data_IF_918492052697
#
_entry.id   IF_918492052697
#
_cell.length_a   1.000
_cell.length_b   1.000
_cell.length_c   1.000
_cell.angle_alpha   90.00
_cell.angle_beta   90.00
_cell.angle_gamma   90.00
#
_symmetry.space_group_name_H-M   'P 1'
#
loop_
_entity.id
_entity.type
_entity.pdbx_description
1 polymer ?
#
# COMPACT_ATOMS: atom_id res chain seq x y z
N UNK A 1 -11.53 9.65 -18.17
CA UNK A 1 -12.18 8.13 -18.01
C UNK A 1 -11.90 7.86 -16.45
N UNK A 2 -12.86 7.53 -15.69
CA UNK A 2 -12.80 7.53 -14.21
C UNK A 2 -11.77 6.42 -13.67
N UNK A 3 -10.96 6.55 -12.86
CA UNK A 3 -10.40 5.99 -11.83
C UNK A 3 -11.67 4.80 -11.16
N UNK A 4 -11.59 3.84 -11.38
CA UNK A 4 -12.74 3.01 -10.03
C UNK A 4 -12.41 2.20 -8.79
N UNK A 5 -11.04 2.24 -9.10
CA UNK A 5 -10.51 0.99 -7.55
C UNK A 5 -10.00 1.57 -6.75
N UNK A 6 -10.20 1.30 -5.67
CA UNK A 6 -8.65 1.64 -4.34
C UNK A 6 -8.83 0.17 -4.05
N UNK A 7 -7.62 -0.20 -3.67
CA UNK A 7 -7.37 -1.04 -3.04
C UNK A 7 -5.92 -0.98 -1.99
N UNK A 8 -6.14 -1.63 -0.35
CA UNK A 8 -5.07 -1.49 -0.03
C UNK A 8 -3.69 -2.03 -0.09
N UNK A 9 -2.73 -1.44 -0.33
CA UNK A 9 -1.25 -2.01 -0.21
C UNK A 9 -0.62 -1.96 0.97
N UNK A 10 0.48 -2.92 0.98
CA UNK A 10 1.72 -2.51 2.50
C UNK A 10 1.80 -3.01 3.28
N UNK A 11 3.04 -3.90 3.86
CA UNK A 11 3.65 -4.56 4.31
C UNK A 11 3.31 -3.97 5.58
N UNK A 12 3.15 -2.64 5.85
CA UNK A 12 2.79 -2.18 7.66
C UNK A 12 1.96 -0.72 7.02
N UNK A 13 0.48 -1.41 7.62
CA UNK A 13 -0.51 -0.15 7.53
C UNK A 13 -1.24 -0.17 6.37
N UNK A 14 -1.11 -0.88 5.23
CA UNK A 14 -1.99 -0.98 3.80
C UNK A 14 -2.53 0.55 4.06
N UNK A 15 -1.29 1.46 3.02
CA UNK A 15 -2.05 2.48 2.13
C UNK A 15 -3.25 2.20 1.07
N UNK A 16 -4.44 2.97 0.85
CA UNK A 16 -4.98 2.57 -0.07
C UNK A 16 -4.48 3.02 -1.71
N UNK A 17 -4.12 2.14 -2.29
CA UNK A 17 -3.74 2.85 -3.65
C UNK A 17 -4.98 2.39 -4.97
N UNK A 18 -4.97 3.30 -5.77
CA UNK A 18 -6.09 3.55 -6.95
C UNK A 18 -5.10 3.10 -8.09
N UNK A 19 -6.15 2.42 -8.91
CA UNK A 19 -5.39 1.77 -10.02
C UNK A 19 -6.89 1.95 -11.12
N UNK A 20 -6.52 1.44 -12.65
CA UNK A 20 -7.34 1.37 -13.48
C UNK A 20 -7.65 0.13 -13.44
N UNK A 21 -9.37 0.23 -13.69
CA UNK A 21 -10.16 -1.58 -14.04
C UNK A 21 -9.57 -2.38 -14.69
N UNK A 22 -8.90 -1.96 -15.59
CA UNK A 22 -8.25 -3.47 -16.72
C UNK A 22 -6.83 -3.74 -15.93
N UNK A 23 -6.05 -2.99 -15.18
CA UNK A 23 -5.25 -3.41 -14.25
C UNK A 23 -5.29 -4.39 -12.99
N UNK A 24 -6.88 -4.13 -12.84
CA UNK A 24 -7.30 -5.06 -11.03
C UNK A 24 -7.16 -6.66 -11.42
N UNK A 25 -6.57 -7.61 -12.43
CA UNK A 25 -5.75 -9.01 -12.50
C UNK A 25 -4.17 -8.65 -11.52
N UNK A 26 -3.61 -7.59 -12.31
CA UNK A 26 -2.55 -7.24 -11.75
C UNK A 26 -2.40 -7.21 -10.62
N UNK A 27 -3.15 -5.93 -9.57
CA UNK A 27 -3.25 -5.46 -8.20
C UNK A 27 -4.28 -5.97 -7.22
N UNK A 28 -4.85 -6.76 -7.67
CA UNK A 28 -5.61 -7.94 -7.22
C UNK A 28 -5.58 -9.40 -7.03
N UNK A 29 -5.76 -9.94 -7.94
CA UNK A 29 -5.86 -11.28 -8.33
C UNK A 29 -4.32 -11.98 -8.18
N UNK A 30 -3.50 -11.31 -8.84
CA UNK A 30 -2.02 -11.88 -8.86
C UNK A 30 -1.35 -12.06 -7.19
N UNK A 31 -2.11 -11.33 -6.36
CA UNK A 31 -1.47 -10.92 -4.89
C UNK A 31 -2.43 -12.11 -4.09
N UNK A 32 -3.29 -13.24 -4.60
CA UNK A 32 -3.86 -14.77 -4.15
C UNK A 32 -2.71 -15.42 -3.74
N UNK A 33 -2.65 -16.38 -3.02
CA UNK A 33 -1.39 -17.42 -2.66
C UNK A 33 -2.02 -18.35 -3.65
N UNK A 34 -1.31 -19.29 -4.00
CA UNK A 34 -1.11 -20.65 -4.72
C UNK A 34 -0.79 -21.70 -3.90
N UNK A 35 -1.46 -22.44 -3.92
CA UNK A 35 -1.28 -23.92 -3.15
C UNK A 35 -1.19 -23.76 -1.84
N UNK A 36 0.02 -23.89 -1.32
CA UNK A 36 0.30 -23.91 0.16
C UNK A 36 0.74 -23.03 0.32
N UNK A 37 0.84 -21.69 -0.07
CA UNK A 37 1.33 -20.65 0.00
C UNK A 37 0.40 -20.22 1.57
N UNK A 38 1.29 -19.42 2.51
CA UNK A 38 0.34 -18.81 3.56
C UNK A 38 0.11 -17.43 3.24
N UNK A 39 -0.85 -17.01 3.86
CA UNK A 39 -1.64 -15.62 3.87
C UNK A 39 -0.48 -15.19 5.11
N UNK A 40 0.24 -14.14 5.17
CA UNK A 40 0.78 -13.76 6.23
C UNK A 40 0.31 -12.61 6.65
N UNK A 41 -1.03 -12.40 6.31
CA UNK A 41 -2.14 -11.52 7.00
C UNK A 41 -2.72 -11.81 8.33
N UNK A 42 -3.03 -13.10 8.55
CA UNK A 42 -3.31 -14.08 8.99
C UNK A 42 -2.53 -13.99 10.44
N UNK A 43 -1.15 -13.69 10.50
CA UNK A 43 -0.42 -13.50 11.54
C UNK A 43 -0.88 -13.20 12.83
N UNK A 44 -1.49 -11.55 12.32
CA UNK A 44 -2.47 -11.00 13.51
C UNK A 44 -3.53 -11.16 14.81
N UNK A 45 -4.08 -12.45 13.92
CA UNK A 45 -5.22 -13.01 14.33
C UNK A 45 -4.81 -14.55 15.56
N UNK A 46 -3.77 -14.51 15.42
CA UNK A 46 -3.60 -16.12 16.07
C UNK A 46 -3.88 -15.87 17.99
N UNK A 47 -3.93 -14.73 18.78
CA UNK A 47 -4.82 -14.78 19.75
C UNK A 47 -6.36 -15.08 19.27
N UNK A 48 -7.11 -14.58 18.53
CA UNK A 48 -8.52 -14.73 18.53
C UNK A 48 -8.71 -16.09 17.85
N UNK A 49 -7.87 -16.77 17.17
CA UNK A 49 -7.80 -18.12 16.37
C UNK A 49 -7.92 -19.13 17.72
N UNK A 50 -6.52 -18.77 18.34
CA UNK A 50 -6.49 -20.01 19.76
C UNK A 50 -7.71 -19.72 20.80
N UNK A 51 -8.30 -18.35 21.14
CA UNK A 51 -9.08 -18.08 22.12
C UNK A 51 -10.95 -19.15 21.01
N UNK A 52 -11.22 -19.16 19.71
CA UNK A 52 -12.00 -19.76 19.15
C UNK A 52 -11.89 -20.95 19.16
N UNK A 53 -10.56 -21.17 19.22
CA UNK A 53 -10.43 -22.66 18.31
C UNK A 53 -10.61 -23.21 17.14
N UNK A 54 -10.50 -22.27 16.52
CA UNK A 54 -10.57 -21.98 15.07
C UNK A 54 -9.58 -21.82 13.77
N UNK A 55 -9.08 -22.36 13.04
CA UNK A 55 -8.18 -22.15 11.98
C UNK A 55 -8.84 -20.89 10.65
N UNK A 56 -7.81 -20.01 10.98
CA UNK A 56 -7.80 -18.84 9.54
C UNK A 56 -8.21 -19.41 8.46
N UNK A 57 -7.94 -20.48 7.81
CA UNK A 57 -9.34 -20.84 6.01
C UNK A 57 -10.47 -21.31 7.16
N UNK A 58 -10.86 -21.94 7.44
CA UNK A 58 -12.55 -21.82 8.15
C UNK A 58 -12.74 -20.39 8.29
N UNK A 59 -12.15 -20.12 8.91
CA UNK A 59 -12.44 -18.25 9.11
C UNK A 59 -12.73 -17.34 7.85
N UNK A 60 -11.87 -17.63 7.13
CA UNK A 60 -12.05 -17.25 6.06
C UNK A 60 -12.77 -17.70 4.70
N UNK A 61 -13.06 -18.71 4.75
CA UNK A 61 -13.94 -19.48 3.76
C UNK A 61 -15.54 -19.17 4.58
N UNK A 62 -16.05 -19.15 5.75
CA UNK A 62 -17.00 -18.42 6.06
C UNK A 62 -16.77 -17.04 5.62
N UNK A 63 -16.19 -16.06 5.93
CA UNK A 63 -16.08 -14.66 5.58
C UNK A 63 -16.47 -14.55 4.04
N UNK A 64 -16.06 -15.12 2.84
CA UNK A 64 -16.26 -15.58 1.73
C UNK A 64 -17.46 -15.61 1.64
N UNK A 65 -18.44 -16.50 2.26
CA UNK A 65 -19.77 -16.64 1.84
C UNK A 65 -20.66 -15.95 2.03
N UNK A 66 -20.12 -14.52 3.12
CA UNK A 66 -20.98 -13.71 3.65
C UNK A 66 -21.15 -12.69 2.48
N UNK A 67 -19.80 -12.61 1.90
CA UNK A 67 -19.39 -11.08 1.03
C UNK A 67 -20.02 -11.40 0.05
N UNK A 68 -20.76 -12.26 -0.52
CA UNK A 68 -21.05 -12.50 -1.48
C UNK A 68 -22.39 -10.87 -1.43
N UNK A 69 -23.19 -11.20 -0.32
CA UNK A 69 -24.16 -9.82 -0.29
C UNK A 69 -23.46 -8.57 -0.37
N UNK A 70 -22.31 -7.95 -0.67
CA UNK A 70 -21.75 -6.80 -0.84
C UNK A 70 -21.77 -6.73 -2.79
N UNK A 71 -22.09 -7.68 -3.00
CA UNK A 71 -22.61 -7.60 -5.07
C UNK A 71 -23.74 -6.83 -4.60
N UNK A 72 -24.83 -6.63 -3.73
CA UNK A 72 -25.64 -5.82 -4.03
C UNK A 72 -26.31 -4.52 -2.77
N UNK A 73 -24.90 -4.71 -2.09
CA UNK A 73 -24.53 -3.61 -1.07
C UNK A 73 -23.67 -2.71 -0.90
N UNK A 74 -23.49 -1.74 -0.32
CA UNK A 74 -22.78 -0.92 0.10
C UNK A 74 -22.74 -0.09 1.20
N UNK A 75 -21.49 -0.38 2.31
CA UNK A 75 -21.66 -0.24 3.58
C UNK A 75 -20.53 0.49 4.05
N UNK A 76 -21.15 1.90 5.08
CA UNK A 76 -20.73 2.82 4.99
C UNK A 76 -19.57 2.81 6.37
N UNK A 77 -18.38 3.36 6.09
CA UNK A 77 -17.48 2.84 7.21
C UNK A 77 -16.82 1.97 7.41
N UNK A 78 -15.68 1.42 7.96
CA UNK A 78 -14.60 0.25 7.95
C UNK A 78 -15.41 -0.55 9.51
N UNK A 79 -15.58 0.62 9.98
CA UNK A 79 -16.28 -0.12 11.29
C UNK A 79 -17.92 -0.86 11.26
N UNK A 80 -18.87 0.03 10.99
CA UNK A 80 -20.09 -0.49 10.08
C UNK A 80 -19.11 -2.06 9.66
N UNK A 81 -18.73 -2.02 9.17
CA UNK A 81 -18.21 -3.11 7.66
C UNK A 81 -18.05 -4.28 8.87
N UNK A 82 -17.21 -4.46 9.38
CA UNK A 82 -16.48 -5.65 10.43
C UNK A 82 -17.94 -5.33 11.41
N UNK A 83 -18.40 -5.12 11.87
CA UNK A 83 -19.91 -5.41 12.60
C UNK A 83 -20.43 -6.43 11.47
N UNK A 84 -20.98 -5.64 10.33
CA UNK A 84 -22.26 -6.04 9.95
C UNK A 84 -21.90 -7.56 9.22
N UNK A 85 -20.54 -7.70 8.79
CA UNK A 85 -19.90 -8.84 8.31
C UNK A 85 -20.10 -10.11 9.18
N UNK A 86 -19.09 -9.42 10.50
CA UNK A 86 -19.44 -10.57 11.52
C UNK A 86 -21.00 -10.86 12.04
N UNK A 87 -21.55 -10.25 11.73
CA UNK A 87 -23.18 -10.53 12.74
C UNK A 87 -23.24 -11.40 11.31
N UNK A 88 -23.12 -11.17 10.01
CA UNK A 88 -23.61 -12.23 8.78
C UNK A 88 -23.15 -13.46 8.88
N UNK A 89 -21.91 -13.57 9.65
CA UNK A 89 -20.67 -14.76 10.03
C UNK A 89 -21.24 -15.61 11.08
N UNK A 90 -22.16 -15.01 11.90
CA UNK A 90 -22.01 -15.23 13.55
C UNK A 90 -23.79 -16.74 12.89
N UNK A 91 -24.51 -17.17 12.13
CA UNK A 91 -25.19 -17.99 11.88
C UNK A 91 -24.69 -19.12 11.59
N UNK A 92 -23.73 -18.89 10.69
CA UNK A 92 -22.78 -20.05 9.90
C UNK A 92 -21.76 -20.75 10.73
N UNK A 93 -21.37 -20.16 11.74
CA UNK A 93 -20.51 -20.41 13.03
C UNK A 93 -20.91 -22.01 13.62
N UNK A 94 -20.23 -22.78 14.08
CA UNK A 94 -20.53 -23.65 15.31
C UNK A 94 -21.29 -22.99 16.19
N UNK A 95 -22.08 -23.72 17.11
CA UNK A 95 -23.17 -23.23 17.90
C UNK A 95 -21.98 -22.88 19.57
N UNK A 96 -21.28 -23.52 20.01
CA UNK A 96 -20.51 -23.30 21.13
C UNK A 96 -19.66 -22.59 20.61
N UNK A 97 -19.24 -21.63 19.70
CA UNK A 97 -18.56 -20.80 19.12
C UNK A 97 -18.98 -18.92 19.15
N UNK A 98 -20.57 -19.12 19.25
CA UNK A 98 -21.26 -17.95 18.70
C UNK A 98 -21.13 -17.03 20.01
N UNK A 99 -21.08 -17.47 21.10
CA UNK A 99 -21.05 -16.53 22.59
C UNK A 99 -19.56 -15.58 22.26
N UNK A 100 -18.56 -16.68 22.27
CA UNK A 100 -17.18 -16.33 22.19
C UNK A 100 -17.04 -15.41 20.93
N UNK A 101 -17.15 -15.67 19.74
CA UNK A 101 -17.66 -14.54 18.61
C UNK A 101 -17.76 -12.86 19.42
N UNK A 102 -18.96 -12.90 19.68
CA UNK A 102 -19.69 -11.78 20.56
C UNK A 102 -18.61 -11.25 21.60
N UNK A 103 -17.98 -11.32 22.43
CA UNK A 103 -16.93 -11.11 23.17
C UNK A 103 -16.20 -9.67 23.20
N UNK A 104 -16.45 -9.00 24.17
CA UNK A 104 -14.99 -7.99 23.74
C UNK A 104 -13.57 -8.41 22.83
N UNK A 105 -13.17 -7.90 22.08
CA UNK A 105 -11.74 -8.13 21.50
C UNK A 105 -10.83 -7.73 22.03
N UNK A 106 -9.55 -8.84 22.28
CA UNK A 106 -8.44 -8.76 22.74
C UNK A 106 -7.54 -7.96 22.15
N UNK A 107 -8.34 -6.86 20.89
CA UNK A 107 -6.98 -5.95 20.11
C UNK A 107 -8.17 -4.81 20.49
N UNK A 108 -7.34 -4.09 20.71
CA UNK A 108 -7.53 -2.50 20.45
C UNK A 108 -8.60 -2.55 21.89
N UNK A 109 -9.46 -1.25 21.84
CA UNK A 109 -10.06 -1.11 22.96
C UNK A 109 -11.47 -2.25 23.40
N UNK A 110 -11.73 -3.11 23.66
CA UNK A 110 -12.85 -3.58 24.14
C UNK A 110 -14.21 -3.57 24.04
N UNK A 111 -14.20 -1.94 24.11
CA UNK A 111 -15.42 -1.45 24.09
C UNK A 111 -16.40 -0.78 22.73
N UNK A 112 -15.12 -1.24 21.96
CA UNK A 112 -15.29 -0.81 20.06
C UNK A 112 -15.60 -2.14 19.54
N UNK A 113 -15.15 -3.25 19.68
CA UNK A 113 -15.38 -4.10 18.74
C UNK A 113 -15.17 -5.86 19.34
N UNK A 114 -16.11 -6.45 18.44
CA UNK A 114 -16.51 -7.83 19.47
C UNK A 114 -14.83 -8.65 18.61
N UNK A 115 -14.30 -9.76 19.33
CA UNK A 115 -13.81 -10.78 18.86
C UNK A 115 -13.77 -11.15 16.85
N UNK A 116 -15.38 -11.03 16.74
CA UNK A 116 -15.85 -11.76 15.65
C UNK A 116 -15.75 -10.57 14.69
N UNK A 117 -15.28 -9.64 14.95
CA UNK A 117 -15.38 -7.74 14.61
C UNK A 117 -13.88 -7.85 14.24
N UNK A 118 -12.93 -8.45 14.82
CA UNK A 118 -11.63 -7.94 14.66
C UNK A 118 -11.07 -9.14 13.96
N UNK A 119 -11.71 -10.86 13.83
CA UNK A 119 -11.49 -11.63 13.21
C UNK A 119 -11.40 -11.09 11.44
N UNK A 120 -12.98 -10.93 11.44
CA UNK A 120 -13.47 -10.01 9.89
C UNK A 120 -12.18 -8.90 9.61
N UNK A 121 -11.96 -8.08 10.29
CA UNK A 121 -10.64 -6.95 9.95
C UNK A 121 -9.71 -7.09 9.36
N UNK A 122 -9.27 -8.48 10.16
CA UNK A 122 -7.79 -9.02 9.64
C UNK A 122 -8.02 -9.81 8.59
N UNK A 123 -9.35 -10.45 8.13
CA UNK A 123 -9.35 -11.06 6.96
C UNK A 123 -10.05 -10.57 5.61
N UNK A 124 -9.76 -9.00 5.91
CA UNK A 124 -10.81 -7.95 4.79
C UNK A 124 -9.70 -8.17 3.56
N UNK A 125 -8.64 -8.10 4.00
CA UNK A 125 -7.42 -8.05 2.98
C UNK A 125 -7.36 -9.20 1.83
N UNK A 126 -6.62 -10.65 2.33
CA UNK A 126 -7.24 -11.77 1.92
C UNK A 126 -8.76 -11.41 0.54
N UNK A 127 -9.57 -10.81 1.11
CA UNK A 127 -11.09 -10.68 0.61
C UNK A 127 -11.18 -9.50 -0.47
N UNK A 128 -10.13 -8.78 -0.11
CA UNK A 128 -10.46 -7.66 -1.12
C UNK A 128 -8.92 -7.53 -2.58
N UNK A 129 -8.08 -8.77 -2.83
CA UNK A 129 -7.68 -9.43 -3.40
C UNK A 129 -7.88 -10.16 -4.50
N UNK A 130 -9.14 -11.04 -3.74
CA UNK A 130 -10.18 -11.91 -4.26
C UNK A 130 -11.35 -11.21 -5.45
N UNK A 131 -10.90 -9.30 -4.99
CA UNK A 131 -12.44 -8.77 -5.35
C UNK A 131 -13.72 -9.00 -4.42
N UNK A 132 -13.98 -9.06 -3.54
CA UNK A 132 -15.16 -9.48 -2.85
C UNK A 132 -15.64 -8.02 -1.94
N UNK A 133 -14.15 -7.75 -1.24
CA UNK A 133 -14.65 -6.33 -1.10
C UNK A 133 -13.58 -5.07 -1.78
N UNK A 134 -13.84 -3.83 -2.00
CA UNK A 134 -13.11 -2.89 -2.55
C UNK A 134 -13.80 -1.28 -2.38
N UNK A 135 -13.12 -0.48 -2.23
CA UNK A 135 -13.80 0.78 -1.72
C UNK A 135 -15.05 1.39 -2.68
N UNK A 136 -16.01 1.48 -2.67
CA UNK A 136 -16.81 2.29 -3.40
C UNK A 136 -17.04 3.98 -3.51
N UNK A 137 -18.15 4.29 -3.59
CA UNK A 137 -18.04 5.96 -3.54
C UNK A 137 -17.82 7.14 -2.46
N UNK A 138 -17.33 7.54 -1.80
CA UNK A 138 -17.17 7.74 -0.55
C UNK A 138 -18.54 8.86 -0.69
N UNK A 139 -18.86 8.52 1.00
CA UNK A 139 -20.25 9.32 1.00
C UNK A 139 -19.93 10.57 2.75
N UNK A 140 -20.03 11.87 1.84
CA UNK A 140 -19.01 12.53 2.46
C UNK A 140 -17.59 12.63 2.83
N UNK A 141 -17.04 12.41 4.09
CA UNK A 141 -15.55 11.77 4.49
C UNK A 141 -15.52 10.61 4.69
N UNK A 142 -16.83 9.83 4.46
CA UNK A 142 -16.52 8.66 5.24
C UNK A 142 -16.06 7.15 3.57
N UNK A 143 -15.73 6.72 3.87
CA UNK A 143 -14.79 5.14 3.29
C UNK A 143 -16.42 4.44 2.73
N UNK A 144 -16.73 4.26 1.77
CA UNK A 144 -17.42 2.99 1.52
C UNK A 144 -16.84 1.48 1.16
N UNK A 145 -17.83 0.62 1.04
CA UNK A 145 -17.11 -0.73 1.21
C UNK A 145 -18.58 -1.34 -0.05
N UNK A 146 -17.96 -2.13 -1.01
CA UNK A 146 -18.83 -2.66 -1.90
C UNK A 146 -17.71 -4.01 -2.56
N UNK A 147 -18.82 -5.04 -3.19
CA UNK A 147 -18.02 -6.01 -3.94
C UNK A 147 -17.16 -5.31 -5.20
N UNK A 148 -16.28 -5.81 -6.21
CA UNK A 148 -15.96 -5.94 -7.01
C UNK A 148 -16.62 -5.68 -8.48
N UNK A 149 -17.57 -6.44 -8.36
CA UNK A 149 -18.73 -6.52 -8.81
C UNK A 149 -19.71 -5.69 -8.94
N UNK A 150 -19.89 -5.31 -7.92
CA UNK A 150 -20.99 -4.09 -7.93
C UNK A 150 -20.67 -3.00 -8.16
N UNK A 151 -19.34 -3.06 -7.97
CA UNK A 151 -18.82 -1.57 -8.22
C UNK A 151 -18.05 -0.97 -9.69
N UNK A 152 -17.74 -2.52 -10.27
CA UNK A 152 -17.62 -2.15 -11.89
C UNK A 152 -18.64 -2.96 -12.70
N UNK A 153 -19.35 -3.37 -12.62
CA UNK A 153 -20.24 -4.12 -12.95
C UNK A 153 -19.77 -5.66 -13.72
N UNK A 154 -18.51 -5.93 -13.37
CA UNK A 154 -18.05 -6.96 -14.02
C UNK A 154 -17.05 -8.05 -12.60
N UNK A 155 -17.28 -8.87 -13.16
CA UNK A 155 -16.10 -10.37 -12.00
C UNK A 155 -14.56 -9.79 -12.31
N UNK A 156 -14.31 -9.64 -11.31
CA UNK A 156 -13.00 -10.19 -11.24
C UNK A 156 -12.57 -11.35 -12.21
N UNK A 157 -11.83 -10.56 -13.41
CA UNK A 157 -11.24 -12.26 -13.74
C UNK A 157 -9.51 -12.38 -13.63
N UNK A 158 -9.44 -13.47 -13.58
CA UNK A 158 -8.04 -14.13 -13.39
C UNK A 158 -7.52 -13.90 -14.55
N UNK A 159 -5.88 -13.42 -14.62
CA UNK A 159 -5.09 -13.52 -16.09
C UNK A 159 -3.52 -13.93 -15.84
N UNK A 160 -3.39 -14.71 -16.22
CA UNK A 160 -2.14 -16.07 -16.25
C UNK A 160 -1.23 -14.95 -15.98
N UNK A 161 -0.76 -14.19 -16.65
CA UNK A 161 0.00 -12.62 -17.63
C UNK A 161 -0.14 -11.34 -15.88
N UNK A 162 -1.07 -11.69 -15.45
CA UNK A 162 -0.94 -10.55 -14.36
C UNK A 162 0.38 -10.98 -13.44
N UNK A 163 0.84 -11.79 -12.89
CA UNK A 163 1.86 -12.27 -11.87
C UNK A 163 2.80 -11.72 -12.86
N UNK A 164 3.31 -12.04 -13.58
CA UNK A 164 3.94 -11.28 -14.68
C UNK A 164 4.95 -10.05 -14.60
N UNK A 165 3.34 -10.02 -15.17
CA UNK A 165 3.00 -7.90 -15.22
C UNK A 165 3.67 -7.52 -13.57
N UNK A 166 3.13 -7.93 -12.63
CA UNK A 166 3.07 -7.21 -11.74
C UNK A 166 4.94 -7.03 -11.13
N UNK A 167 5.63 -8.44 -11.10
CA UNK A 167 7.29 -8.02 -10.96
C UNK A 167 7.86 -7.65 -12.44
N UNK A 168 7.20 -7.71 -13.30
CA UNK A 168 8.09 -6.27 -14.12
C UNK A 168 7.48 -4.85 -14.08
N UNK A 169 6.52 -4.53 -13.74
CA UNK A 169 6.09 -3.24 -13.08
C UNK A 169 6.93 -2.89 -12.09
N UNK A 170 7.06 -4.24 -10.93
CA UNK A 170 7.49 -3.68 -10.00
C UNK A 170 9.08 -3.59 -10.47
N UNK A 171 9.75 -4.28 -11.16
CA UNK A 171 11.37 -4.36 -11.54
C UNK A 171 11.62 -3.08 -12.23
N UNK A 172 10.75 -2.37 -13.23
CA UNK A 172 10.87 -1.41 -14.37
C UNK A 172 10.76 0.04 -13.32
N UNK A 173 9.69 0.16 -12.26
CA UNK A 173 9.54 0.82 -11.39
C UNK A 173 10.67 1.59 -10.02
N UNK A 174 10.78 0.04 -9.66
CA UNK A 174 11.91 -0.08 -8.79
C UNK A 174 13.76 -0.42 -8.32
N UNK A 175 13.73 -1.61 -9.74
CA UNK A 175 14.96 -1.19 -9.95
C UNK A 175 16.02 -0.53 -9.95
N UNK A 176 16.90 -1.60 -9.88
CA UNK A 176 17.60 -2.52 -9.36
C UNK A 176 17.24 -3.05 -8.26
N UNK A 177 16.69 -4.21 -8.00
CA UNK A 177 16.26 -4.91 -6.68
C UNK A 177 16.60 -6.47 -6.48
N UNK A 178 15.86 -7.27 -5.58
CA UNK A 178 16.31 -8.50 -5.52
C UNK A 178 14.43 -9.27 -5.36
N UNK A 179 14.91 -10.23 -4.79
CA UNK A 179 13.51 -11.16 -4.10
C UNK A 179 13.29 -10.44 -3.11
N UNK A 180 13.81 -10.21 -1.89
CA UNK A 180 13.66 -9.98 -1.01
C UNK A 180 13.03 -9.03 -0.54
N UNK A 181 13.64 -7.32 -1.26
CA UNK A 181 13.06 -6.17 -1.72
C UNK A 181 11.40 -6.18 -2.51
N UNK A 182 11.35 -7.07 -3.16
CA UNK A 182 10.08 -7.54 -3.90
C UNK A 182 8.78 -7.55 -3.16
N UNK A 183 9.70 -8.96 -2.23
CA UNK A 183 8.56 -10.00 -1.06
C UNK A 183 8.06 -8.86 0.13
N UNK A 184 9.21 -7.84 1.02
CA UNK A 184 8.88 -6.72 1.56
C UNK A 184 7.69 -5.78 0.75
N UNK A 185 8.24 -5.16 -0.41
CA UNK A 185 7.34 -4.48 -1.16
C UNK A 185 5.49 -4.87 -1.16
N UNK A 186 5.65 -6.18 -2.32
CA UNK A 186 4.61 -6.95 -1.79
C UNK A 186 3.61 -6.86 -0.98
N UNK A 187 4.38 -7.37 0.13
CA UNK A 187 4.29 -7.84 1.54
C UNK A 187 3.44 -9.07 1.43
N UNK A 188 3.97 -10.22 0.98
CA UNK A 188 3.50 -11.39 1.09
C UNK A 188 4.54 -12.33 1.39
N UNK A 189 4.11 -13.80 1.22
CA UNK A 189 5.11 -14.66 1.55
C UNK A 189 6.28 -14.56 1.34
N UNK A 190 7.38 -15.38 1.63
CA UNK A 190 8.84 -15.97 0.87
C UNK A 190 8.53 -16.64 -0.15
N UNK A 191 7.53 -17.69 0.05
CA UNK A 191 7.64 -18.64 -1.21
C UNK A 191 6.45 -18.03 -2.08
N UNK A 192 5.32 -17.39 -1.51
CA UNK A 192 5.14 -16.90 -2.95
C UNK A 192 5.79 -15.43 -3.65
N UNK A 193 6.45 -14.80 -3.09
CA UNK A 193 7.30 -13.65 -3.95
C UNK A 193 8.89 -14.39 -4.79
N UNK A 194 9.39 -15.74 -4.09
CA UNK A 194 10.02 -16.02 -4.80
C UNK A 194 9.55 -16.94 -6.15
N UNK A 195 8.12 -17.61 -6.17
CA UNK A 195 7.47 -17.91 -7.23
C UNK A 195 7.18 -17.12 -8.01
N UNK A 196 6.65 -16.06 -7.81
CA UNK A 196 6.63 -14.74 -8.49
C UNK A 196 7.44 -14.35 -9.05
N UNK A 197 8.48 -13.73 -8.69
CA UNK A 197 10.33 -13.65 -9.37
C UNK A 197 10.55 -14.43 -9.92
N UNK A 198 10.39 -15.61 -10.07
CA UNK A 198 11.27 -17.01 -10.69
C UNK A 198 10.11 -16.71 -12.03
N UNK A 199 8.78 -16.24 -12.56
CA UNK A 199 8.06 -15.82 -13.09
C UNK A 199 8.68 -15.71 -14.42
N UNK A 200 9.44 -14.56 -14.44
CA UNK A 200 10.44 -13.35 -15.11
C UNK A 200 11.82 -13.64 -14.98
N UNK A 201 12.76 -14.80 -14.70
CA UNK A 201 13.97 -14.56 -14.14
C UNK A 201 14.82 -14.25 -15.19
N UNK A 202 14.04 -15.02 -16.68
CA UNK A 202 14.60 -15.48 -17.59
C UNK A 202 15.03 -14.04 -18.65
N UNK A 203 14.36 -12.80 -17.85
CA UNK A 203 13.72 -11.73 -18.35
C UNK A 203 15.08 -10.44 -17.73
N UNK A 204 15.10 -10.89 -16.56
CA UNK A 204 16.70 -10.20 -15.43
C UNK A 204 17.93 -10.22 -15.74
N UNK A 205 18.62 -9.28 -15.51
CA UNK A 205 20.01 -9.29 -15.73
C UNK A 205 20.45 -9.17 -14.38
N UNK A 206 21.64 -9.56 -13.79
CA UNK A 206 21.95 -9.29 -12.45
C UNK A 206 22.92 -8.30 -12.51
N UNK A 207 23.10 -7.26 -11.59
CA UNK A 207 23.69 -5.81 -11.58
C UNK A 207 24.05 -5.75 -9.76
N UNK A 208 25.30 -5.19 -9.96
CA UNK A 208 25.75 -4.94 -8.19
C UNK A 208 25.30 -3.50 -8.00
N UNK A 209 24.27 -3.26 -6.89
CA UNK A 209 23.83 -2.11 -6.16
C UNK A 209 24.20 -1.87 -4.70
N UNK A 210 24.75 -1.04 -4.35
CA UNK A 210 25.61 -0.75 -3.28
C UNK A 210 26.41 -1.81 -2.56
N UNK A 211 26.86 -2.24 -3.68
CA UNK A 211 27.62 -3.94 -3.51
C UNK A 211 26.89 -5.18 -2.78
N UNK A 212 25.44 -5.28 -3.06
CA UNK A 212 24.70 -6.42 -3.22
C UNK A 212 24.30 -6.71 -4.68
N UNK A 213 24.13 -7.88 -5.02
CA UNK A 213 23.57 -8.49 -5.89
C UNK A 213 22.22 -8.29 -6.38
N UNK A 214 22.01 -7.16 -7.02
CA UNK A 214 20.46 -7.06 -7.23
C UNK A 214 20.49 -7.57 -8.98
N UNK A 215 18.51 -6.99 -9.52
CA UNK A 215 18.54 -7.48 -10.96
C UNK A 215 17.97 -6.05 -11.66
N UNK A 216 17.48 -6.27 -13.01
CA UNK A 216 16.86 -5.15 -13.64
C UNK A 216 16.30 -5.97 -14.56
N UNK A 217 15.19 -5.70 -15.09
CA UNK A 217 14.86 -6.06 -16.76
C UNK A 217 16.04 -5.94 -17.79
N UNK A 218 16.36 -6.60 -18.91
CA UNK A 218 17.07 -7.02 -19.59
C UNK A 218 16.84 -5.74 -20.65
N UNK A 219 15.54 -4.96 -21.10
CA UNK A 219 14.55 -3.84 -22.00
C UNK A 219 14.97 -3.00 -20.91
N UNK A 220 15.23 -2.75 -19.60
CA UNK A 220 15.64 -1.32 -18.91
C UNK A 220 16.96 -1.20 -18.71
N UNK A 221 17.84 -2.16 -19.06
CA UNK A 221 19.40 -1.78 -19.26
C UNK A 221 19.90 -0.46 -19.67
N UNK A 222 19.24 -0.51 -21.39
CA UNK A 222 19.71 0.97 -21.86
C UNK A 222 19.31 2.44 -21.03
N UNK A 223 18.48 2.36 -20.26
CA UNK A 223 17.47 3.59 -19.92
C UNK A 223 18.19 3.58 -18.82
N UNK A 224 18.96 2.66 -18.03
CA UNK A 224 19.43 2.21 -16.68
C UNK A 224 20.88 3.16 -16.65
N UNK A 225 21.45 2.77 -17.80
CA UNK A 225 22.76 3.39 -17.80
C UNK A 225 23.24 4.07 -18.45
N UNK A 226 22.24 4.58 -19.52
CA UNK A 226 22.06 5.90 -20.05
C UNK A 226 20.96 7.09 -20.11
N UNK A 227 20.78 7.22 -18.81
CA UNK A 227 19.90 7.81 -18.52
C UNK A 227 19.09 9.37 -19.10
N UNK A 228 18.04 9.62 -19.45
CA UNK A 228 17.83 10.60 -20.09
C UNK A 228 17.85 12.34 -19.24
N UNK A 229 18.17 12.91 -19.63
CA UNK A 229 18.44 14.65 -18.84
C UNK A 229 17.45 14.37 -18.09
N UNK A 230 17.19 14.57 -16.60
CA UNK A 230 16.58 15.10 -15.85
C UNK A 230 15.34 16.71 -16.33
N UNK A 231 14.14 16.37 -16.80
CA UNK A 231 13.53 17.67 -17.19
C UNK A 231 13.50 18.50 -15.84
N UNK A 232 13.31 18.01 -14.49
CA UNK A 232 13.48 18.51 -13.27
C UNK A 232 14.35 18.51 -12.37
N UNK A 233 15.46 18.84 -11.81
CA UNK A 233 16.71 19.03 -11.19
C UNK A 233 16.11 18.32 -9.51
N UNK A 234 15.31 19.33 -8.90
CA UNK A 234 14.29 19.58 -7.75
C UNK A 234 12.98 19.29 -7.99
N UNK A 235 12.82 17.61 -6.86
CA UNK A 235 11.03 17.45 -6.78
C UNK A 235 11.09 17.44 -5.04
N UNK A 236 9.60 17.40 -4.64
CA UNK A 236 9.17 17.60 -3.76
C UNK A 236 8.01 16.22 -3.65
N UNK A 237 8.71 15.25 -2.84
CA UNK A 237 7.78 14.29 -2.21
C UNK A 237 6.99 14.02 -1.64
N UNK A 238 5.90 13.30 -0.96
CA UNK A 238 5.28 13.33 0.14
C UNK A 238 5.96 12.44 1.02
N UNK A 239 5.66 12.48 2.49
CA UNK A 239 6.17 12.01 3.31
C UNK A 239 5.70 10.09 2.84
N UNK A 240 4.71 9.92 2.15
CA UNK A 240 4.34 8.64 2.29
C UNK A 240 4.61 7.88 0.81
N UNK A 241 5.23 9.06 0.03
CA UNK A 241 5.28 8.52 -1.29
C UNK A 241 6.19 7.05 -1.90
N UNK A 242 5.62 6.32 -2.54
CA UNK A 242 6.33 5.06 -3.05
C UNK A 242 6.99 4.99 -2.98
N UNK A 243 8.08 5.95 -3.60
CA UNK A 243 10.04 5.82 -3.99
C UNK A 243 10.24 6.58 -2.62
N UNK A 244 9.80 6.75 -1.70
CA UNK A 244 10.44 6.64 -0.49
C UNK A 244 10.25 5.19 0.55
N UNK A 245 9.91 4.42 -0.05
CA UNK A 245 9.40 3.39 0.75
C UNK A 245 10.31 2.05 0.45
N UNK A 246 10.68 2.29 -0.28
CA UNK A 246 12.11 1.08 -0.19
C UNK A 246 12.79 0.68 0.63
N UNK A 247 13.62 -0.06 0.36
CA UNK A 247 14.33 -0.88 1.91
C UNK A 247 15.92 -0.11 1.32
N UNK A 248 15.97 0.46 0.11
CA UNK A 248 17.53 1.16 -0.22
C UNK A 248 17.66 2.14 -0.06
N UNK A 249 17.22 2.89 1.62
CA UNK A 249 17.26 4.13 2.06
C UNK A 249 19.14 4.38 2.23
N UNK A 250 19.65 3.38 1.82
CA UNK A 250 21.41 4.45 1.50
C UNK A 250 21.59 4.76 0.51
N UNK A 251 20.92 4.01 -0.51
CA UNK A 251 21.05 4.69 -2.13
C UNK A 251 20.35 5.80 -2.31
N UNK A 252 18.94 6.43 -1.43
CA UNK A 252 18.23 7.59 -1.41
C UNK A 252 18.77 8.74 -0.40
N UNK A 253 20.23 8.70 0.52
CA UNK A 253 20.62 9.18 1.66
C UNK A 253 21.77 7.70 2.40
N UNK A 254 22.71 8.48 2.15
CA UNK A 254 24.02 7.50 2.56
C UNK A 254 24.19 7.85 3.80
N UNK A 255 24.16 8.66 4.71
CA UNK A 255 24.28 9.48 6.02
C UNK A 255 23.01 8.99 7.12
N UNK A 256 23.53 7.85 7.69
CA UNK A 256 22.21 6.92 8.92
C UNK A 256 21.54 8.08 9.69
N UNK A 257 22.16 9.44 10.25
CA UNK A 257 21.59 10.38 10.69
C UNK A 257 20.66 11.01 10.40
N UNK A 258 20.68 11.42 8.81
CA UNK A 258 19.78 11.95 7.73
C UNK A 258 18.88 11.18 7.41
N UNK A 259 18.77 9.99 7.12
CA UNK A 259 18.00 8.90 7.37
C UNK A 259 16.84 8.91 8.19
N UNK A 260 17.15 9.14 9.72
CA UNK A 260 16.55 9.08 10.91
C UNK A 260 15.41 10.37 10.76
N UNK A 261 15.88 11.07 10.11
CA UNK A 261 14.89 12.71 9.97
C UNK A 261 13.93 12.69 8.59
N UNK A 262 14.22 11.25 7.33
CA UNK A 262 13.70 11.00 6.66
C UNK A 262 12.42 10.25 7.23
N UNK A 263 12.82 8.91 7.62
CA UNK A 263 12.13 7.69 7.98
C UNK A 263 11.75 8.07 9.71
N UNK A 264 10.50 8.86 10.15
CA UNK A 264 10.12 8.63 11.01
C UNK A 264 9.58 7.76 11.59
N UNK A 265 9.51 7.30 13.03
CA UNK A 265 8.52 6.46 13.20
C UNK A 265 6.59 6.76 13.60
N UNK A 266 6.92 7.80 13.75
CA UNK A 266 5.56 8.96 13.29
C UNK A 266 5.49 10.17 12.64
N UNK A 267 4.87 9.75 11.41
CA UNK A 267 4.50 11.41 10.60
C UNK A 267 5.68 11.90 10.05
N UNK A 268 6.35 10.94 9.01
CA UNK A 268 7.27 11.06 7.93
C UNK A 268 7.07 12.49 7.73
N UNK A 269 7.86 13.41 7.30
CA UNK A 269 7.95 14.74 6.73
C UNK A 269 8.45 14.27 4.97
N UNK A 270 7.83 14.94 4.27
CA UNK A 270 7.80 14.70 2.72
C UNK A 270 9.97 15.24 2.16
N UNK A 271 10.30 14.64 1.45
CA UNK A 271 11.49 14.64 0.73
C UNK A 271 11.83 15.55 -0.44
N UNK A 272 12.96 16.50 -0.11
CA UNK A 272 13.56 17.40 -1.22
C UNK A 272 14.56 16.49 -2.06
N UNK A 273 14.40 15.80 -3.28
CA UNK A 273 15.22 15.41 -3.95
C UNK A 273 15.43 16.53 -4.77
N UNK A 274 17.45 16.15 -4.87
CA UNK A 274 18.04 17.19 -6.09
C UNK A 274 18.76 16.19 -6.44
N UNK A 275 18.72 16.07 -7.56
CA UNK A 275 19.27 14.91 -8.81
C UNK A 275 19.62 13.88 -8.46
N UNK A 276 18.49 12.88 -7.88
CA UNK A 276 18.23 11.51 -7.36
C UNK A 276 18.30 11.36 -6.06
N UNK A 277 19.20 12.36 -5.08
CA UNK A 277 19.34 12.35 -3.77
C UNK A 277 18.07 13.12 -3.30
N UNK A 278 18.26 12.52 -1.72
CA UNK A 278 17.43 12.93 -0.64
C UNK A 278 17.91 14.68 -0.37
N UNK A 279 17.99 15.62 -0.66
CA UNK A 279 18.89 16.52 -0.40
C UNK A 279 18.35 17.61 0.87
N UNK A 280 17.27 17.24 1.56
CA UNK A 280 16.14 17.93 2.50
C UNK A 280 15.05 17.27 2.90
N UNK A 281 14.30 17.83 4.30
CA UNK A 281 13.42 17.34 4.35
C UNK A 281 11.82 18.72 4.23
N UNK A 282 10.70 18.55 3.92
CA UNK A 282 9.86 19.37 4.09
C UNK A 282 8.36 18.93 4.60
N UNK A 283 8.19 20.39 5.29
CA UNK A 283 6.63 20.52 5.68
C UNK A 283 6.08 21.47 5.55
N UNK A 284 4.32 21.54 5.65
CA UNK A 284 3.40 22.48 5.38
C UNK A 284 2.42 22.61 6.31
N UNK A 285 2.35 23.76 7.12
CA UNK A 285 1.70 24.71 7.97
C UNK A 285 0.51 25.32 7.71
N UNK A 286 -0.26 25.72 8.00
CA UNK A 286 -1.62 26.58 7.93
C UNK A 286 -0.97 27.74 8.61
N UNK A 287 -0.77 28.76 7.72
CA UNK A 287 -0.85 30.63 8.49
C UNK A 287 -1.55 31.55 7.95
N UNK A 288 -2.63 31.94 8.60
CA UNK A 288 -3.48 32.84 8.24
C UNK A 288 -4.95 31.78 7.13
N UNK A 289 -4.58 32.60 6.03
CA UNK A 289 -5.45 32.26 5.23
C UNK A 289 -5.03 31.35 3.92
N UNK A 290 -3.78 31.16 4.14
CA UNK A 290 -2.82 30.37 3.26
C UNK A 290 -2.05 28.96 3.84
N UNK A 291 -1.06 28.73 3.15
CA UNK A 291 0.05 27.88 3.51
C UNK A 291 1.14 28.36 3.92
N UNK A 292 2.11 28.15 4.58
CA UNK A 292 3.74 27.97 4.55
C UNK A 292 4.29 26.77 4.57
N UNK A 293 5.14 26.61 3.52
CA UNK A 293 6.18 25.73 3.24
C UNK A 293 7.59 25.34 4.34
N UNK A 294 7.87 24.66 4.92
CA UNK A 294 9.34 24.71 5.70
C UNK A 294 9.99 23.53 4.36
N UNK A 295 11.38 23.82 4.82
CA UNK A 295 12.43 22.94 4.14
C UNK A 295 13.39 23.33 4.64
N UNK A 296 14.23 21.73 5.50
CA UNK A 296 15.04 22.05 5.92
C UNK A 296 16.16 21.39 4.95
N UNK A 297 17.38 21.97 3.93
CA UNK A 297 18.43 21.41 3.38
C UNK A 297 19.53 20.99 3.41
N UNK A 298 20.10 19.82 3.45
CA UNK A 298 21.55 19.47 3.59
C UNK A 298 22.36 19.66 2.99
N UNK A 299 22.29 20.10 1.84
CA UNK A 299 22.61 20.30 0.48
C UNK A 299 22.55 21.61 0.06
N UNK A 300 23.76 22.28 -0.59
CA UNK A 300 23.41 23.36 -1.03
C UNK A 300 22.38 23.26 -2.46
N UNK A 301 21.64 23.65 -2.91
CA UNK A 301 20.37 24.04 -3.77
C UNK A 301 20.85 25.30 -4.53
N UNK A 302 21.22 25.55 -5.87
CA UNK A 302 21.89 26.57 -6.23
C UNK A 302 20.43 27.22 -7.00
N UNK A 303 19.75 26.54 -7.56
CA UNK A 303 17.99 26.86 -7.49
C UNK A 303 17.15 27.19 -6.48
N UNK A 304 17.50 28.61 -6.01
CA UNK A 304 16.17 28.79 -4.91
C UNK A 304 15.35 28.98 -6.20
N UNK A 305 15.04 29.36 -6.89
CA UNK A 305 13.60 29.71 -7.82
C UNK A 305 12.88 28.65 -7.79
N UNK A 306 13.47 27.24 -8.24
CA UNK A 306 12.95 25.96 -8.23
C UNK A 306 11.83 25.64 -7.05
N UNK A 307 12.78 25.75 -6.23
CA UNK A 307 11.79 25.27 -4.75
C UNK A 307 10.90 26.12 -4.55
N UNK A 308 10.61 27.69 -4.88
CA UNK A 308 9.44 28.39 -4.68
C UNK A 308 8.79 27.94 -5.64
N UNK A 309 8.97 27.53 -6.85
CA UNK A 309 8.02 27.02 -8.05
C UNK A 309 7.57 25.98 -7.72
N UNK A 310 7.88 24.99 -7.39
CA UNK A 310 7.77 23.96 -6.67
C UNK A 310 6.66 24.18 -5.26
N UNK A 311 6.64 24.68 -4.14
CA UNK A 311 5.96 25.26 -3.48
C UNK A 311 4.67 26.01 -3.80
N UNK A 312 4.78 27.16 -4.59
CA UNK A 312 3.76 27.46 -5.60
C UNK A 312 2.70 26.83 -6.38
N UNK A 313 3.46 25.36 -7.05
CA UNK A 313 2.43 24.53 -7.41
C UNK A 313 2.20 23.37 -6.53
N UNK A 314 2.74 23.26 -5.32
CA UNK A 314 1.81 22.40 -4.06
C UNK A 314 1.09 23.06 -3.32
N UNK A 315 1.35 24.87 -3.35
CA UNK A 315 -0.24 25.34 -2.88
C UNK A 315 -1.33 25.36 -3.62
N UNK A 316 -0.94 25.63 -4.81
CA UNK A 316 -1.98 25.23 -6.05
C UNK A 316 -2.69 23.93 -6.00
N UNK A 317 -1.85 23.13 -5.80
CA UNK A 317 -2.71 21.80 -5.74
C UNK A 317 -3.43 21.09 -4.81
N UNK A 318 -2.53 22.10 -3.60
CA UNK A 318 -3.71 22.27 -2.24
C UNK A 318 -5.13 22.92 -2.28
N UNK A 319 -5.35 23.54 -3.41
CA UNK A 319 -6.29 25.12 -3.66
C UNK A 319 -5.97 26.02 -2.41
N UNK A 320 -4.86 26.47 -2.14
CA UNK A 320 -4.45 27.42 -1.35
C UNK A 320 -3.76 28.61 -1.62
N UNK A 321 -3.56 29.73 -0.84
CA UNK A 321 -2.20 30.67 -1.28
C UNK A 321 -1.05 29.99 -0.33
N UNK A 322 0.21 29.81 -1.61
CA UNK A 322 1.60 30.15 -0.73
C UNK A 322 1.31 31.72 0.21
N UNK A 323 1.58 30.74 1.53
CA UNK A 323 1.87 32.35 2.24
C UNK A 323 3.25 32.73 2.48
N UNK A 324 4.29 31.83 2.30
CA UNK A 324 5.82 31.87 2.35
C UNK A 324 6.50 30.43 2.42
N UNK A 325 7.80 30.73 2.15
CA UNK A 325 8.87 29.51 2.24
C UNK A 325 9.86 30.17 3.49
N UNK A 326 10.21 28.77 4.53
CA UNK A 326 10.98 29.26 5.44
C UNK A 326 11.96 28.34 4.88
N UNK A 327 13.18 28.01 4.65
CA UNK A 327 14.57 27.44 4.34
C UNK A 327 15.63 27.48 5.35
N UNK A 328 15.60 26.44 5.79
CA UNK A 328 16.83 26.40 7.10
C UNK A 328 17.56 25.35 6.70
#
# INVERSE_FOLDING_TARGET
MGIRHCCRRGAFGGVPALFPVPLSPVFLSALVPVGDEPWIYTHGMAGAMDFLKMDSNTLLETLKQVMTRLDDTTIVSKVTLDKTLAEWMLPLLPADKRDLWNQPSMYGSPDKQTVGGAVVSFLLRPCAFSGLVVFGKRSGISPTFTSYKNWTGQMLKADENASKQLVRSYLHCYGPSNVDGFVNWLGCSGKQGRRLWNMVSEEMEPVTLAGKKSFILSDDREMLFSPPSFDREIILLGGHDPYLDQRDRAVLQPDPTLQKQIWRLVANPGAVVYRGEVAGIWTSKKKGKGMEIQMKLWKEIHRRQGLLELAEEYAGFRQQKLAGIDLQ
#
